data_IF_919543321277
#
_entry.id   IF_919543321277
#
_cell.length_a   1.000
_cell.length_b   1.000
_cell.length_c   1.000
_cell.angle_alpha   90.00
_cell.angle_beta   90.00
_cell.angle_gamma   90.00
#
_symmetry.space_group_name_H-M   'P 1'
#
loop_
_entity.id
_entity.type
_entity.pdbx_description
1 polymer ?
#
# COMPACT_ATOMS: atom_id res chain seq x y z
N UNK A 1 16.05 -7.35 -44.23
CA UNK A 1 14.92 -8.74 -44.63
C UNK A 1 14.63 -8.57 -42.71
N UNK A 2 13.17 -7.68 -42.71
CA UNK A 2 12.73 -7.60 -41.31
C UNK A 2 12.01 -8.49 -40.87
N UNK A 3 11.85 -9.00 -39.62
CA UNK A 3 10.78 -10.03 -38.89
C UNK A 3 9.65 -9.25 -38.38
N UNK A 4 9.00 -9.90 -38.60
CA UNK A 4 7.45 -9.48 -38.10
C UNK A 4 6.82 -10.42 -36.79
N UNK A 5 6.90 -9.80 -35.41
CA UNK A 5 6.24 -10.57 -34.29
C UNK A 5 4.96 -10.05 -34.29
N UNK A 6 4.37 -10.78 -33.76
CA UNK A 6 2.84 -10.76 -33.03
C UNK A 6 3.35 -10.60 -31.68
N UNK A 7 2.96 -9.74 -30.65
CA UNK A 7 2.57 -9.47 -29.36
C UNK A 7 1.26 -9.30 -28.81
N UNK A 8 1.11 -9.89 -27.59
CA UNK A 8 -0.32 -9.82 -26.85
C UNK A 8 0.30 -8.74 -25.59
N UNK A 9 -0.59 -7.96 -25.49
CA UNK A 9 -0.35 -7.26 -23.99
C UNK A 9 -1.79 -6.58 -23.66
N UNK A 10 -2.04 -6.95 -22.25
CA UNK A 10 -3.82 -6.46 -22.00
C UNK A 10 -4.83 -6.73 -23.04
N UNK A 11 -4.70 -7.55 -23.68
CA UNK A 11 -6.14 -7.75 -24.65
C UNK A 11 -5.73 -7.38 -26.27
N UNK A 12 -4.74 -6.04 -26.29
CA UNK A 12 -4.54 -5.59 -27.50
C UNK A 12 -3.54 -6.31 -28.35
N UNK A 13 -3.85 -6.39 -29.67
CA UNK A 13 -2.26 -7.71 -30.58
C UNK A 13 -1.87 -6.35 -30.70
N UNK A 14 -0.40 -6.01 -30.96
CA UNK A 14 0.45 -5.27 -31.86
C UNK A 14 1.60 -6.32 -33.04
N UNK A 15 1.77 -5.16 -33.51
CA UNK A 15 2.81 -6.12 -34.48
C UNK A 15 4.05 -5.40 -34.79
N UNK A 16 4.84 -6.05 -34.33
CA UNK A 16 6.14 -5.38 -33.94
C UNK A 16 7.23 -5.76 -34.96
N UNK A 17 8.06 -5.09 -35.96
CA UNK A 17 8.81 -4.53 -36.71
C UNK A 17 10.74 -5.06 -36.51
N UNK A 18 11.22 -6.14 -36.62
CA UNK A 18 12.55 -6.12 -35.84
C UNK A 18 13.79 -6.09 -37.03
N UNK A 19 14.76 -5.63 -37.33
CA UNK A 19 15.67 -5.59 -37.93
C UNK A 19 16.45 -6.67 -37.74
N UNK A 20 17.28 -7.29 -38.85
CA UNK A 20 17.60 -8.72 -38.54
C UNK A 20 18.97 -8.70 -37.39
N UNK A 21 19.49 -7.53 -37.81
CA UNK A 21 20.98 -7.33 -37.38
C UNK A 21 20.64 -7.01 -35.57
N UNK A 22 19.22 -6.83 -35.43
CA UNK A 22 19.11 -6.31 -33.55
C UNK A 22 18.34 -7.80 -33.03
N UNK A 23 18.61 -9.24 -33.82
CA UNK A 23 18.48 -10.45 -33.30
C UNK A 23 19.38 -11.22 -32.83
N UNK A 24 19.95 -11.05 -31.62
CA UNK A 24 20.91 -11.97 -31.19
C UNK A 24 20.76 -13.30 -30.69
N UNK A 25 19.65 -14.11 -31.00
CA UNK A 25 19.73 -15.46 -31.08
C UNK A 25 18.00 -15.62 -31.09
N UNK A 26 17.51 -16.73 -31.91
CA UNK A 26 16.00 -17.69 -31.99
C UNK A 26 15.84 -18.57 -31.52
N UNK A 27 15.26 -18.88 -29.90
CA UNK A 27 15.54 -20.27 -29.70
C UNK A 27 13.70 -20.37 -30.29
N UNK A 28 13.40 -21.25 -30.95
CA UNK A 28 12.20 -22.13 -31.25
C UNK A 28 11.76 -23.17 -29.84
N UNK A 29 10.79 -22.47 -29.37
CA UNK A 29 9.77 -23.33 -28.83
C UNK A 29 9.51 -24.94 -28.90
N UNK A 30 9.73 -25.92 -28.05
CA UNK A 30 9.22 -26.90 -28.13
C UNK A 30 7.88 -27.26 -27.54
N UNK A 31 7.00 -27.01 -28.62
CA UNK A 31 5.45 -27.57 -28.66
C UNK A 31 5.06 -28.33 -27.22
N UNK A 32 4.91 -28.43 -26.46
CA UNK A 32 4.37 -29.09 -25.49
C UNK A 32 3.40 -30.19 -25.85
N UNK A 33 2.80 -31.18 -26.29
CA UNK A 33 1.34 -32.30 -26.92
C UNK A 33 0.57 -31.66 -25.35
N UNK A 34 -0.85 -31.73 -25.86
CA UNK A 34 -2.03 -31.80 -25.00
C UNK A 34 -2.14 -32.75 -24.21
N UNK A 35 -2.82 -32.78 -22.81
CA UNK A 35 -2.93 -34.22 -22.18
C UNK A 35 -4.58 -34.76 -22.23
N UNK A 36 -4.45 -35.75 -22.40
CA UNK A 36 -5.55 -36.30 -22.94
C UNK A 36 -6.67 -36.90 -21.80
N UNK A 37 -8.03 -37.01 -22.02
CA UNK A 37 -8.86 -36.98 -21.36
C UNK A 37 -8.89 -38.63 -21.12
N UNK A 38 -9.45 -39.18 -19.77
CA UNK A 38 -9.82 -40.41 -19.44
C UNK A 38 -11.08 -40.26 -18.86
N UNK A 39 -11.74 -41.47 -19.78
CA UNK A 39 -13.20 -41.52 -19.43
C UNK A 39 -13.08 -42.71 -18.01
N UNK A 40 -14.61 -42.41 -17.53
CA UNK A 40 -14.63 -43.08 -16.39
C UNK A 40 -15.14 -44.68 -15.77
N UNK A 41 -14.27 -45.35 -14.87
CA UNK A 41 -14.10 -46.49 -14.76
C UNK A 41 -15.62 -47.16 -13.93
N UNK A 42 -16.51 -47.90 -14.27
CA UNK A 42 -17.91 -48.67 -13.51
C UNK A 42 -17.55 -50.02 -12.39
N UNK A 43 -17.70 -49.97 -11.33
CA UNK A 43 -17.73 -50.85 -10.58
C UNK A 43 -18.95 -50.92 -9.46
N UNK A 44 -19.82 -52.03 -9.66
CA UNK A 44 -20.88 -52.69 -8.66
C UNK A 44 -21.11 -54.35 -8.39
N UNK A 45 -21.46 -54.89 -7.58
CA UNK A 45 -22.36 -54.59 -6.39
C UNK A 45 -21.71 -55.93 -5.59
N UNK A 46 -21.84 -55.79 -4.23
CA UNK A 46 -22.73 -56.86 -3.61
C UNK A 46 -23.29 -56.35 -2.21
N UNK A 47 -24.79 -57.20 -1.82
CA UNK A 47 -25.69 -57.19 -0.61
C UNK A 47 -24.91 -58.41 0.39
N UNK A 48 -25.13 -58.07 1.27
CA UNK A 48 -26.36 -57.96 1.99
C UNK A 48 -26.26 -57.80 3.40
N UNK A 49 -27.97 -57.72 4.08
CA UNK A 49 -28.48 -57.22 5.22
C UNK A 49 -29.04 -58.54 6.23
N UNK A 50 -28.90 -57.58 7.62
CA UNK A 50 -30.42 -58.30 8.05
C UNK A 50 -31.22 -57.64 8.75
N UNK A 51 -32.17 -56.58 8.75
CA UNK A 51 -33.30 -56.07 9.87
C UNK A 51 -33.27 -56.56 11.39
N UNK A 52 -34.20 -55.12 11.71
CA UNK A 52 -34.52 -54.96 13.21
C UNK A 52 -35.43 -53.99 13.41
N UNK A 53 -36.75 -54.34 13.05
CA UNK A 53 -38.29 -53.44 13.73
C UNK A 53 -38.24 -51.67 14.00
N UNK A 54 -39.67 -51.41 13.72
CA UNK A 54 -39.68 -50.02 13.31
C UNK A 54 -40.32 -49.36 15.02
N UNK A 55 -39.99 -48.08 15.06
CA UNK A 55 -40.31 -47.47 16.30
C UNK A 55 -40.37 -45.41 15.43
N UNK A 56 -42.11 -45.42 15.68
CA UNK A 56 -42.46 -44.48 14.79
C UNK A 56 -42.44 -43.53 15.91
N UNK A 57 -42.03 -42.23 15.87
CA UNK A 57 -42.22 -40.89 16.53
C UNK A 57 -41.26 -39.51 16.29
N UNK A 58 -42.06 -38.57 15.73
CA UNK A 58 -41.85 -37.38 15.31
C UNK A 58 -40.25 -36.29 15.11
N UNK A 59 -40.45 -35.63 13.97
CA UNK A 59 -39.44 -35.14 13.93
C UNK A 59 -38.70 -34.12 14.50
N UNK A 60 -38.19 -34.32 15.75
CA UNK A 60 -37.80 -33.03 16.28
C UNK A 60 -36.85 -31.98 15.07
N UNK A 61 -37.49 -31.05 14.60
CA UNK A 61 -36.65 -29.96 14.01
C UNK A 61 -36.04 -29.18 14.95
N UNK A 62 -34.80 -30.07 15.30
CA UNK A 62 -33.32 -29.11 15.57
C UNK A 62 -32.75 -29.00 14.40
N UNK A 63 -33.07 -27.55 13.73
CA UNK A 63 -32.24 -27.26 13.38
C UNK A 63 -30.96 -26.82 14.14
N UNK A 64 -30.17 -27.23 13.73
CA UNK A 64 -28.70 -26.75 13.91
C UNK A 64 -28.52 -25.52 13.46
N UNK A 65 -29.16 -23.95 14.09
CA UNK A 65 -28.34 -23.09 13.91
C UNK A 65 -26.77 -23.25 14.13
N UNK A 66 -26.16 -23.51 12.86
CA UNK A 66 -25.14 -23.55 12.53
C UNK A 66 -24.89 -22.02 12.76
N UNK A 67 -24.47 -20.92 13.48
CA UNK A 67 -24.63 -20.03 13.32
C UNK A 67 -23.39 -19.30 12.79
N UNK A 68 -23.70 -19.52 11.46
CA UNK A 68 -22.40 -19.07 10.31
C UNK A 68 -22.07 -17.73 11.41
N UNK A 69 -20.89 -17.40 12.07
CA UNK A 69 -20.80 -16.11 11.87
C UNK A 69 -19.16 -15.83 10.96
N UNK A 70 -19.64 -14.45 10.53
CA UNK A 70 -18.73 -13.88 9.94
C UNK A 70 -17.48 -13.59 10.53
N UNK A 71 -16.77 -14.25 9.88
CA UNK A 71 -15.18 -14.23 10.23
C UNK A 71 -14.80 -12.90 9.49
N UNK A 72 -14.31 -12.23 10.57
CA UNK A 72 -13.88 -10.62 10.23
C UNK A 72 -12.50 -10.78 10.82
N UNK A 73 -11.53 -10.17 9.90
CA UNK A 73 -9.81 -9.72 10.17
C UNK A 73 -9.87 -8.72 9.88
N UNK A 74 -9.63 -7.52 11.11
CA UNK A 74 -9.10 -6.73 10.91
C UNK A 74 -7.23 -5.99 11.15
N UNK A 75 -7.14 -5.25 10.08
CA UNK A 75 -5.69 -5.06 10.08
C UNK A 75 -5.62 -3.06 10.54
N UNK A 76 -5.40 -2.62 11.75
CA UNK A 76 -4.54 -1.33 12.33
C UNK A 76 -3.30 -1.40 11.07
N UNK A 77 -3.76 -0.40 10.34
CA UNK A 77 -2.80 0.23 9.87
C UNK A 77 -2.27 1.42 10.55
N UNK A 78 -1.66 1.68 11.76
CA UNK A 78 -1.29 2.89 12.39
C UNK A 78 0.28 3.06 12.32
N UNK A 79 0.88 4.03 12.34
CA UNK A 79 2.30 4.86 11.91
C UNK A 79 2.65 5.47 11.09
N UNK A 80 3.48 5.33 10.87
CA UNK A 80 4.07 6.50 9.04
C UNK A 80 3.81 5.48 7.99
N UNK A 81 3.39 5.97 7.20
CA UNK A 81 3.36 5.91 6.09
C UNK A 81 4.54 5.58 5.09
N UNK A 82 4.56 4.11 4.38
CA UNK A 82 6.30 4.36 4.08
C UNK A 82 7.05 3.04 4.71
N UNK A 83 6.94 3.34 5.76
CA UNK A 83 7.58 2.56 7.14
C UNK A 83 6.69 1.71 7.67
N UNK A 84 6.31 2.11 8.65
CA UNK A 84 5.07 1.44 9.91
C UNK A 84 3.91 0.73 8.69
N UNK A 85 3.37 1.38 7.87
CA UNK A 85 2.48 1.23 7.12
C UNK A 85 2.76 1.16 5.72
N UNK A 86 3.44 -0.25 5.25
CA UNK A 86 4.39 -0.94 4.14
C UNK A 86 3.82 -2.06 4.12
N UNK A 87 4.35 -2.19 2.44
CA UNK A 87 3.60 -3.32 1.74
C UNK A 87 4.21 -4.79 2.93
N UNK A 88 5.28 -5.21 3.11
CA UNK A 88 5.42 -6.32 4.20
C UNK A 88 4.37 -6.82 5.02
N UNK A 89 3.98 -6.03 6.01
CA UNK A 89 3.09 -6.44 7.28
C UNK A 89 2.10 -6.21 6.63
N UNK A 90 1.81 -5.67 5.68
CA UNK A 90 0.13 -5.54 5.37
C UNK A 90 0.17 -7.00 4.59
N UNK A 91 0.95 -7.36 3.60
CA UNK A 91 1.01 -8.68 2.98
C UNK A 91 0.71 -9.82 4.02
N UNK A 92 1.65 -10.03 4.79
CA UNK A 92 1.70 -10.67 6.04
C UNK A 92 0.47 -10.89 6.55
N UNK A 93 -0.24 -9.98 6.92
CA UNK A 93 -1.61 -9.72 7.81
C UNK A 93 -2.93 -10.04 6.77
N UNK A 94 -2.51 -10.08 5.03
CA UNK A 94 -3.76 -10.36 4.48
C UNK A 94 -3.38 -12.22 3.97
N UNK A 95 -2.52 -12.74 4.60
CA UNK A 95 -1.99 -13.73 4.24
C UNK A 95 -2.38 -14.53 5.29
N UNK A 96 -2.38 -14.18 5.94
CA UNK A 96 -2.66 -14.84 7.96
C UNK A 96 -4.20 -14.74 7.76
N UNK A 97 -5.34 -13.55 7.30
CA UNK A 97 -6.49 -13.26 7.24
C UNK A 97 -6.92 -14.57 6.05
N UNK A 98 -6.12 -15.20 5.16
CA UNK A 98 -6.49 -15.80 4.32
C UNK A 98 -6.57 -17.37 4.70
N UNK A 99 -6.00 -17.68 6.10
CA UNK A 99 -5.15 -18.86 6.64
C UNK A 99 -6.66 -19.17 7.68
N UNK A 100 -7.12 -18.41 8.32
CA UNK A 100 -8.14 -17.94 8.55
C UNK A 100 -9.40 -17.83 8.54
N UNK A 101 -9.55 -17.80 6.76
CA UNK A 101 -10.96 -18.08 5.93
C UNK A 101 -11.84 -16.46 6.74
N UNK A 102 -11.20 -15.60 6.42
CA UNK A 102 -11.57 -14.34 6.19
C UNK A 102 -12.91 -13.94 5.75
N UNK A 103 -13.81 -13.64 5.74
CA UNK A 103 -14.62 -13.81 5.05
C UNK A 103 -15.18 -11.64 4.51
N UNK A 104 -14.45 -11.10 6.07
CA UNK A 104 -14.41 -9.67 5.42
C UNK A 104 -12.95 -8.77 6.20
N UNK A 105 -12.57 -8.31 5.47
CA UNK A 105 -11.46 -7.43 5.53
C UNK A 105 -11.05 -5.85 5.95
N UNK A 106 -11.46 -5.76 6.92
CA UNK A 106 -11.57 -4.42 7.96
C UNK A 106 -9.87 -3.65 7.89
N UNK A 107 -9.72 -2.81 7.05
CA UNK A 107 -8.56 -1.87 7.50
C UNK A 107 -9.18 -0.78 7.63
N UNK A 108 -8.29 -0.52 9.42
CA UNK A 108 -8.52 1.01 9.78
C UNK A 108 -7.44 1.36 9.89
N UNK A 109 -7.40 3.18 9.48
CA UNK A 109 -6.51 3.56 8.97
C UNK A 109 -6.01 4.41 10.08
N UNK A 110 -4.82 5.03 10.76
CA UNK A 110 -4.46 6.12 11.74
C UNK A 110 -3.45 6.40 11.57
N UNK A 111 -3.23 6.82 10.18
CA UNK A 111 -1.66 7.47 9.97
C UNK A 111 -0.70 8.19 10.71
N UNK A 112 0.21 8.23 11.41
CA UNK A 112 0.81 9.39 11.85
C UNK A 112 1.21 10.24 10.59
N UNK A 113 0.76 11.73 10.30
CA UNK A 113 1.13 12.30 9.50
C UNK A 113 2.19 13.40 10.29
N UNK A 114 3.23 13.30 10.13
CA UNK A 114 4.17 14.50 11.09
C UNK A 114 5.74 14.51 10.00
N UNK A 115 5.84 15.60 9.38
CA UNK A 115 7.08 15.88 8.62
C UNK A 115 8.30 16.27 9.36
N UNK A 116 9.45 15.77 9.33
CA UNK A 116 10.85 16.30 9.76
C UNK A 116 11.04 17.29 9.05
N UNK A 117 11.38 18.79 9.63
CA UNK A 117 11.78 19.95 8.77
C UNK A 117 13.38 19.53 8.70
N UNK A 118 13.80 19.17 7.81
CA UNK A 118 15.05 19.27 7.18
C UNK A 118 16.36 20.32 7.79
N UNK A 119 15.68 21.14 7.77
CA UNK A 119 16.96 22.27 8.43
C UNK A 119 17.08 22.58 9.85
N UNK A 120 16.26 22.37 10.87
CA UNK A 120 16.13 22.33 12.52
C UNK A 120 16.15 20.40 12.72
N UNK A 121 15.52 19.85 11.84
CA UNK A 121 15.22 18.40 12.41
C UNK A 121 14.37 18.37 13.73
N UNK A 122 13.41 19.40 13.71
CA UNK A 122 12.25 19.44 14.45
C UNK A 122 11.03 18.40 13.63
N UNK A 123 10.57 17.73 14.62
CA UNK A 123 8.81 17.26 13.28
C UNK A 123 8.17 18.64 13.74
N UNK A 124 7.79 19.12 12.45
CA UNK A 124 7.00 20.06 12.15
C UNK A 124 5.57 19.36 11.45
N UNK A 125 4.16 19.61 12.49
CA UNK A 125 3.11 19.21 11.35
C UNK A 125 2.50 20.25 10.49
N UNK A 126 3.29 20.96 9.78
CA UNK A 126 3.12 22.23 9.24
C UNK A 126 3.16 21.83 7.72
N UNK A 127 2.12 21.44 7.03
CA UNK A 127 2.11 21.37 5.60
C UNK A 127 2.37 22.17 4.04
N UNK A 128 3.41 23.27 5.10
CA UNK A 128 4.09 24.33 4.39
C UNK A 128 5.50 23.41 3.48
N UNK A 129 5.73 21.95 3.94
CA UNK A 129 6.23 21.07 3.10
C UNK A 129 5.50 20.46 2.57
N UNK A 130 5.35 20.81 1.02
CA UNK A 130 4.62 20.77 0.29
C UNK A 130 5.05 19.06 -0.43
N UNK A 131 6.69 18.70 -0.75
CA UNK A 131 7.43 17.79 -0.77
C UNK A 131 7.51 16.37 -0.61
N UNK A 132 7.27 15.85 0.94
CA UNK A 132 7.13 14.43 0.58
C UNK A 132 5.83 13.76 0.50
N UNK A 133 4.69 14.68 0.05
CA UNK A 133 3.67 13.71 -0.87
C UNK A 133 4.18 12.92 -1.92
N UNK A 134 4.80 13.64 -2.49
CA UNK A 134 5.29 12.55 -4.22
C UNK A 134 5.62 11.39 -3.86
N UNK A 135 6.57 11.47 -2.57
CA UNK A 135 7.24 10.17 -2.43
C UNK A 135 6.02 8.70 -2.15
N UNK A 136 5.29 9.36 -1.18
CA UNK A 136 4.32 8.82 -0.66
C UNK A 136 3.30 8.40 -1.74
N UNK A 137 3.14 9.33 -2.89
CA UNK A 137 2.39 7.98 -4.13
C UNK A 137 3.28 7.15 -5.15
N UNK A 138 4.63 7.32 -5.00
CA UNK A 138 5.34 5.93 -5.13
C UNK A 138 5.22 4.87 -4.56
N UNK A 139 5.44 5.31 -3.12
CA UNK A 139 5.18 4.24 -2.09
C UNK A 139 4.21 3.50 -2.53
N UNK A 140 2.51 4.29 -2.45
CA UNK A 140 1.49 3.93 -2.49
C UNK A 140 1.49 2.68 -3.77
N UNK A 141 1.81 3.18 -5.02
CA UNK A 141 2.38 2.48 -6.48
C UNK A 141 2.68 1.11 -5.98
N UNK A 142 3.94 0.93 -5.23
CA UNK A 142 4.38 -0.15 -4.90
C UNK A 142 3.45 -1.56 -4.03
N UNK A 143 2.61 -0.68 -2.98
CA UNK A 143 2.13 -1.30 -2.18
C UNK A 143 0.33 -1.89 -2.71
N UNK A 144 0.02 -0.60 -3.87
CA UNK A 144 -1.52 -0.80 -4.58
C UNK A 144 -2.15 -2.83 -4.59
N UNK A 145 -0.68 -3.22 -5.30
CA UNK A 145 -1.03 -4.64 -6.00
C UNK A 145 -1.68 -5.54 -4.69
N UNK A 146 -0.74 -5.26 -3.72
CA UNK A 146 -1.40 -6.18 -2.05
C UNK A 146 -2.72 -6.01 -1.87
N UNK A 147 -3.35 -4.68 -2.24
CA UNK A 147 -4.95 -4.41 -2.27
C UNK A 147 -5.77 -5.04 -3.27
N UNK A 148 -5.45 -4.76 -4.52
CA UNK A 148 -6.28 -5.35 -5.39
C UNK A 148 -5.95 -6.48 -6.49
N UNK A 149 -4.55 -6.59 -6.69
CA UNK A 149 -4.26 -8.40 -7.73
C UNK A 149 -3.85 -9.50 -6.85
N UNK A 150 -3.40 -8.90 -5.48
CA UNK A 150 -2.82 -10.22 -4.30
C UNK A 150 -3.92 -10.73 -4.18
N UNK A 151 -5.09 -9.96 -3.69
CA UNK A 151 -6.69 -10.29 -2.96
C UNK A 151 -7.03 -11.46 -4.13
N UNK A 152 -7.10 -10.18 -5.36
CA UNK A 152 -8.05 -10.89 -6.18
C UNK A 152 -7.87 -12.19 -6.44
N UNK A 153 -6.51 -12.90 -6.65
CA UNK A 153 -5.71 -14.16 -7.10
C UNK A 153 -5.50 -15.04 -6.35
N UNK A 154 -5.48 -14.86 -4.62
CA UNK A 154 -5.25 -15.52 -4.06
C UNK A 154 -6.59 -16.08 -3.33
N UNK A 155 -7.47 -15.34 -3.03
CA UNK A 155 -8.57 -16.06 -2.57
C UNK A 155 -9.90 -16.47 -3.85
N UNK A 156 -10.30 -17.46 -3.27
CA UNK A 156 -11.01 -18.26 -4.07
C UNK A 156 -12.53 -17.68 -3.94
N UNK A 157 -13.01 -16.84 -2.83
CA UNK A 157 -14.21 -16.32 -2.64
C UNK A 157 -14.07 -14.70 -1.99
N UNK A 158 -13.96 -13.81 -2.67
CA UNK A 158 -13.42 -12.75 -2.58
C UNK A 158 -14.06 -11.69 -1.20
N UNK A 159 -13.08 -11.88 -0.35
CA UNK A 159 -13.31 -11.21 1.10
C UNK A 159 -13.86 -9.48 0.47
N UNK A 160 -14.90 -9.13 1.52
CA UNK A 160 -15.45 -8.09 1.59
C UNK A 160 -14.41 -7.32 1.98
N UNK A 161 -14.11 -6.02 1.75
CA UNK A 161 -13.03 -5.25 1.72
C UNK A 161 -13.57 -3.91 2.40
N UNK A 162 -13.20 -3.75 3.73
CA UNK A 162 -13.94 -2.38 4.14
C UNK A 162 -12.59 -1.52 4.78
N UNK A 163 -12.66 -0.27 4.38
CA UNK A 163 -11.80 0.97 5.08
C UNK A 163 -12.23 1.91 5.79
N UNK A 164 -11.97 1.54 6.80
CA UNK A 164 -12.41 2.17 8.60
C UNK A 164 -11.26 3.49 8.77
N UNK A 165 -11.41 4.73 8.43
CA UNK A 165 -10.84 5.68 8.66
C UNK A 165 -10.54 6.78 9.62
N UNK A 166 -9.84 7.19 10.43
CA UNK A 166 -9.42 8.10 11.27
C UNK A 166 -8.63 8.71 10.68
N UNK A 167 -7.41 8.75 10.45
CA UNK A 167 -6.80 9.26 9.32
C UNK A 167 -5.84 8.91 8.33
N UNK A 168 -6.19 9.37 7.07
CA UNK A 168 -5.70 8.97 5.72
C UNK A 168 -4.66 10.29 5.07
N UNK A 169 -4.06 10.49 5.69
CA UNK A 169 -2.97 11.77 4.84
C UNK A 169 -2.01 11.00 4.48
N UNK A 170 -1.70 12.28 3.35
CA UNK A 170 -0.34 12.08 2.25
C UNK A 170 -0.92 10.64 1.45
N UNK A 171 0.01 10.28 1.22
CA UNK A 171 -0.06 9.03 0.36
C UNK A 171 -0.81 7.78 1.06
N UNK A 172 -0.76 8.01 2.21
CA UNK A 172 -1.90 6.68 2.82
C UNK A 172 -3.48 6.84 2.31
N UNK A 173 -4.02 8.40 2.04
CA UNK A 173 -5.15 8.76 1.24
C UNK A 173 -5.63 7.88 0.58
N UNK A 174 -4.92 7.22 -0.35
CA UNK A 174 -5.10 6.65 -1.49
C UNK A 174 -5.75 5.31 -1.23
N UNK A 175 -5.29 4.83 -0.06
CA UNK A 175 -5.75 3.78 0.47
C UNK A 175 -7.20 3.31 0.87
N UNK A 176 -8.11 3.94 0.95
CA UNK A 176 -9.29 4.03 0.92
C UNK A 176 -9.52 3.70 -0.13
N UNK A 177 -9.62 4.93 -1.12
CA UNK A 177 -9.63 4.35 -2.50
C UNK A 177 -9.91 3.28 -3.47
N UNK A 178 -8.98 2.18 -2.36
CA UNK A 178 -9.05 0.68 -3.29
C UNK A 178 -10.28 -0.51 -2.57
N UNK A 179 -11.24 0.45 -2.24
CA UNK A 179 -12.63 -0.60 -1.24
C UNK A 179 -13.67 0.59 -2.21
N UNK A 180 -14.98 -0.32 -2.69
CA UNK A 180 -15.94 0.30 -2.32
C UNK A 180 -16.79 0.62 -1.21
N UNK A 181 -16.00 0.86 0.18
CA UNK A 181 -16.79 0.40 1.34
C UNK A 181 -15.59 1.26 2.26
N UNK A 182 -15.78 2.79 2.64
CA UNK A 182 -15.13 3.44 2.77
C UNK A 182 -16.29 4.29 4.30
N UNK A 183 -16.07 3.62 5.71
CA UNK A 183 -16.74 4.40 6.71
C UNK A 183 -15.53 5.37 7.43
N UNK A 184 -15.99 6.17 8.13
CA UNK A 184 -15.06 7.23 9.25
C UNK A 184 -15.15 7.67 10.45
N UNK A 185 -14.15 7.49 11.17
CA UNK A 185 -14.66 8.08 12.47
C UNK A 185 -15.43 9.59 12.68
N UNK A 186 -16.30 9.77 13.37
CA UNK A 186 -16.34 11.60 13.36
C UNK A 186 -15.18 12.44 13.53
N UNK A 187 -14.11 11.81 13.81
CA UNK A 187 -12.67 12.95 13.40
C UNK A 187 -11.87 12.92 12.55
N UNK A 188 -12.63 12.25 11.95
CA UNK A 188 -11.80 11.42 10.93
C UNK A 188 -11.29 12.22 9.31
N UNK A 189 -9.99 11.85 8.82
CA UNK A 189 -9.70 12.87 7.47
C UNK A 189 -9.03 11.58 6.75
N UNK A 190 -9.42 12.13 5.54
CA UNK A 190 -8.59 11.81 4.17
C UNK A 190 -8.08 12.76 3.04
N UNK A 191 -7.36 13.21 3.04
CA UNK A 191 -6.58 13.62 2.22
C UNK A 191 -4.97 14.48 2.53
N UNK A 192 -4.64 15.65 2.19
CA UNK A 192 -3.72 16.38 2.24
C UNK A 192 -2.09 16.01 1.37
N UNK A 193 -2.87 14.91 0.18
CA UNK A 193 -1.46 14.81 -0.42
C UNK A 193 -1.28 15.85 -1.02
N UNK A 194 -1.61 17.02 -1.70
CA UNK A 194 -1.32 18.05 -2.14
C UNK A 194 -0.35 18.08 -3.29
N UNK A 195 0.18 19.39 -3.77
CA UNK A 195 0.86 20.37 -4.32
C UNK A 195 1.77 19.20 -5.51
N UNK A 196 1.21 18.83 -6.41
CA UNK A 196 1.90 17.64 -7.05
C UNK A 196 2.52 18.56 -7.90
N UNK A 197 2.21 19.96 -8.60
CA UNK A 197 2.44 21.06 -9.41
C UNK A 197 3.29 21.70 -8.48
N UNK A 198 3.57 21.86 -7.04
CA UNK A 198 4.76 22.58 -6.46
C UNK A 198 5.91 22.02 -6.16
N UNK A 199 6.08 20.52 -6.50
CA UNK A 199 7.08 19.92 -6.18
C UNK A 199 8.42 19.52 -7.34
N UNK A 200 7.68 19.82 -8.29
CA UNK A 200 8.57 19.22 -9.51
C UNK A 200 9.01 20.74 -10.13
N UNK A 201 10.43 20.30 -10.27
CA UNK A 201 11.52 21.37 -10.65
C UNK A 201 12.14 21.05 -12.18
N UNK A 202 12.00 21.81 -12.62
CA UNK A 202 13.19 21.47 -13.92
C UNK A 202 12.50 21.84 -15.46
N UNK A 203 12.21 21.45 -16.53
CA UNK A 203 12.19 21.60 -17.52
C UNK A 203 10.40 21.09 -17.56
N UNK A 204 10.06 22.76 -17.97
CA UNK A 204 8.50 22.83 -18.32
C UNK A 204 7.78 21.32 -18.58
N UNK A 205 8.02 21.05 -19.91
CA UNK A 205 7.31 20.03 -20.51
C UNK A 205 7.82 18.54 -19.71
N UNK A 206 8.99 18.71 -18.73
CA UNK A 206 8.85 17.41 -18.27
C UNK A 206 8.05 17.00 -17.16
N UNK A 207 8.32 18.51 -16.62
CA UNK A 207 7.27 18.65 -15.23
C UNK A 207 5.50 18.65 -15.75
N UNK A 208 5.24 19.16 -16.43
CA UNK A 208 3.74 18.74 -17.05
C UNK A 208 3.43 17.08 -17.39
N UNK A 209 4.45 16.64 -18.24
CA UNK A 209 4.56 14.88 -18.53
C UNK A 209 4.40 13.83 -17.15
N UNK A 210 5.19 14.82 -16.26
CA UNK A 210 5.68 13.67 -14.98
C UNK A 210 4.07 14.19 -13.89
N UNK A 211 3.85 15.45 -14.04
CA UNK A 211 1.89 15.66 -13.58
C UNK A 211 0.91 15.23 -14.16
N UNK A 212 1.31 14.78 -15.37
CA UNK A 212 0.01 13.96 -16.13
C UNK A 212 -0.01 12.55 -15.61
N UNK A 213 1.07 11.95 -15.84
CA UNK A 213 1.63 10.87 -15.42
C UNK A 213 0.55 10.14 -13.88
N UNK A 214 1.36 10.77 -12.85
CA UNK A 214 1.14 10.83 -11.50
C UNK A 214 -0.59 11.06 -11.19
N UNK A 215 -1.25 11.90 -11.99
CA UNK A 215 -2.33 12.35 -11.90
C UNK A 215 -3.39 11.13 -12.36
N UNK A 216 -2.96 10.79 -13.50
CA UNK A 216 -3.76 9.85 -14.20
C UNK A 216 -3.36 8.43 -12.98
N UNK A 217 -2.18 8.04 -12.66
CA UNK A 217 -2.27 6.80 -12.12
C UNK A 217 -3.13 7.06 -10.52
N UNK A 218 -3.24 7.94 -9.90
CA UNK A 218 -4.34 8.43 -8.87
C UNK A 218 -5.38 8.18 -9.08
N UNK A 219 -5.88 8.84 -10.08
CA UNK A 219 -7.41 8.88 -10.68
C UNK A 219 -7.73 7.69 -11.16
N UNK A 220 -6.75 6.73 -11.48
CA UNK A 220 -6.97 5.12 -11.98
C UNK A 220 -6.85 4.06 -10.39
N UNK A 221 -6.42 4.73 -9.53
CA UNK A 221 -7.42 4.14 -8.37
C UNK A 221 -8.16 4.30 -7.45
N UNK A 222 -9.25 5.98 -7.77
CA UNK A 222 -10.19 5.93 -7.12
C UNK A 222 -10.95 5.02 -8.48
N UNK A 223 -10.97 5.44 -9.94
CA UNK A 223 -11.58 4.57 -10.56
C UNK A 223 -11.76 3.23 -10.16
N UNK A 224 -10.87 2.50 -9.87
CA UNK A 224 -10.72 1.28 -9.32
C UNK A 224 -11.80 1.36 -8.30
N UNK A 225 -11.86 1.90 -7.44
CA UNK A 225 -12.93 1.49 -6.31
C UNK A 225 -14.45 2.47 -6.57
N UNK A 226 -14.44 3.00 -7.88
CA UNK A 226 -15.34 3.30 -7.96
C UNK A 226 -16.23 4.58 -7.24
N UNK A 227 -14.81 5.61 -7.52
CA UNK A 227 -14.72 6.75 -7.30
C UNK A 227 -14.63 7.92 -8.53
N UNK A 228 -15.25 8.76 -8.70
CA UNK A 228 -15.26 9.88 -9.60
C UNK A 228 -13.89 10.28 -8.98
N UNK A 229 -13.02 10.58 -10.52
CA UNK A 229 -11.49 10.93 -10.59
C UNK A 229 -11.52 12.34 -10.46
N UNK A 230 -12.62 12.87 -10.42
CA UNK A 230 -12.14 14.62 -10.05
C UNK A 230 -12.21 15.12 -8.30
N UNK A 231 -12.16 14.17 -7.56
CA UNK A 231 -11.95 13.74 -6.21
C UNK A 231 -10.56 14.33 -5.83
N UNK A 232 -9.59 13.15 -6.63
CA UNK A 232 -8.23 13.05 -6.48
C UNK A 232 -7.69 14.41 -7.63
N UNK A 233 -8.55 14.94 -8.53
CA UNK A 233 -7.52 16.00 -9.23
C UNK A 233 -8.00 16.89 -7.77
N UNK A 234 -9.06 17.48 -7.30
CA UNK A 234 -9.11 18.47 -6.07
C UNK A 234 -8.20 18.02 -5.04
N UNK A 235 -7.81 16.65 -4.85
CA UNK A 235 -6.94 16.48 -3.66
C UNK A 235 -5.47 16.86 -4.01
N UNK A 236 -5.36 16.83 -5.40
CA UNK A 236 -3.88 16.78 -5.45
C UNK A 236 -3.37 17.95 -6.16
N UNK A 237 -4.11 18.67 -7.41
CA UNK A 237 -3.86 19.84 -8.04
C UNK A 237 -4.53 21.50 -7.27
N UNK A 238 -3.90 22.35 -7.01
CA UNK A 238 -3.72 23.68 -6.34
C UNK A 238 -4.69 24.30 -7.05
N UNK A 239 -4.70 24.27 -8.34
CA UNK A 239 -5.49 25.52 -9.19
C UNK A 239 -6.78 24.51 -9.68
N UNK A 240 -7.18 23.14 -8.79
CA UNK A 240 -8.73 22.35 -9.29
C UNK A 240 -9.69 22.78 -8.47
N UNK A 241 -10.22 24.09 -9.12
CA UNK A 241 -11.40 24.06 -8.55
C UNK A 241 -13.01 22.84 -8.62
N UNK A 242 -13.14 22.56 -7.69
CA UNK A 242 -14.53 21.53 -7.72
C UNK A 242 -15.61 21.87 -6.81
N UNK A 243 -16.65 21.84 -7.22
CA UNK A 243 -17.81 22.03 -6.76
C UNK A 243 -18.69 20.92 -6.86
N UNK A 244 -19.45 20.58 -6.00
CA UNK A 244 -21.00 19.58 -6.20
C UNK A 244 -22.58 20.10 -5.63
N UNK A 245 -23.39 19.27 -6.57
CA UNK A 245 -24.90 19.60 -6.52
C UNK A 245 -25.47 18.05 -6.43
N UNK A 246 -25.79 17.99 -4.80
CA UNK A 246 -27.19 16.89 -4.76
C UNK A 246 -28.24 17.20 -6.28
N UNK A 247 -28.46 15.72 -7.00
CA UNK A 247 -29.07 15.45 -7.91
C UNK A 247 -29.70 13.82 -7.25
N UNK A 248 -30.73 14.25 -6.79
CA UNK A 248 -31.74 12.67 -6.61
C UNK A 248 -30.95 12.74 -5.03
N UNK A 249 -31.02 10.85 -5.66
CA UNK A 249 -30.14 10.13 -5.08
C UNK A 249 -28.67 9.90 -5.76
N UNK A 250 -28.29 11.67 -5.96
CA UNK A 250 -26.52 11.02 -6.23
C UNK A 250 -25.59 12.41 -6.30
N UNK A 251 -24.71 12.39 -6.76
CA UNK A 251 -24.28 13.85 -6.63
C UNK A 251 -23.22 13.98 -7.91
N UNK A 252 -23.55 15.29 -8.12
CA UNK A 252 -23.18 15.30 -9.33
C UNK A 252 -21.72 16.53 -8.80
N UNK A 253 -20.51 16.34 -9.81
CA UNK A 253 -19.26 17.16 -9.70
C UNK A 253 -19.10 18.29 -10.49
N UNK A 254 -18.82 19.12 -10.69
CA UNK A 254 -18.79 20.08 -11.24
C UNK A 254 -17.34 20.98 -11.26
N UNK A 255 -16.60 21.51 -12.33
CA UNK A 255 -15.22 21.84 -12.67
C UNK A 255 -15.40 23.20 -12.62
N UNK A 256 -15.70 24.04 -11.76
CA UNK A 256 -16.02 25.62 -11.48
C UNK A 256 -16.54 25.56 -10.11
N UNK A 257 -16.32 27.18 -9.92
CA UNK A 257 -16.79 27.71 -8.52
C UNK A 257 -18.53 27.37 -9.01
N UNK A 258 -18.85 27.32 -7.56
CA UNK A 258 -20.29 27.71 -7.66
C UNK A 258 -21.34 28.48 -7.92
N UNK A 259 -21.93 28.74 -8.90
CA UNK A 259 -22.69 30.05 -9.56
C UNK A 259 -24.27 30.01 -9.22
N UNK A 260 -24.54 29.28 -8.24
CA UNK A 260 -26.44 28.81 -7.90
C UNK A 260 -25.89 28.37 -6.16
N UNK A 261 -27.05 28.69 -5.92
CA UNK A 261 -27.41 28.57 -4.36
C UNK A 261 -27.13 26.89 -4.05
N UNK A 262 -27.86 26.15 -4.65
CA UNK A 262 -27.63 24.44 -4.75
C UNK A 262 -26.26 23.75 -4.81
N UNK A 263 -25.70 24.94 -5.01
CA UNK A 263 -23.94 24.33 -5.32
C UNK A 263 -23.13 24.38 -4.39
N UNK A 264 -22.13 23.58 -3.83
CA UNK A 264 -21.53 24.06 -2.65
C UNK A 264 -19.82 23.28 -3.03
N UNK A 265 -19.08 24.31 -2.58
CA UNK A 265 -17.62 24.22 -2.86
C UNK A 265 -16.79 23.47 -2.53
N UNK A 266 -15.96 22.41 -2.70
CA UNK A 266 -15.40 21.78 -2.18
C UNK A 266 -13.56 21.93 -2.11
N UNK A 267 -13.04 22.99 -2.95
CA UNK A 267 -11.85 23.52 -3.40
C UNK A 267 -11.99 25.20 -3.37
N UNK A 268 -11.27 25.99 -2.70
CA UNK A 268 -11.47 27.41 -3.81
C UNK A 268 -9.42 27.46 -3.75
N UNK A 269 -9.81 27.64 -5.39
CA UNK A 269 -8.53 28.21 -6.21
C UNK A 269 -8.25 29.49 -5.97
N UNK A 270 -7.42 30.19 -5.01
CA UNK A 270 -6.99 31.88 -4.67
C UNK A 270 -7.08 32.09 -3.17
N UNK A 271 -7.91 31.21 -2.05
CA UNK A 271 -7.44 31.43 -1.31
C UNK A 271 -6.51 31.42 -0.37
N UNK A 272 -5.63 31.75 0.07
CA UNK A 272 -4.58 31.98 1.45
C UNK A 272 -4.90 31.14 2.30
N UNK A 273 -4.54 29.77 2.88
CA UNK A 273 -4.73 29.47 3.72
C UNK A 273 -3.78 29.82 5.12
N UNK A 274 -4.37 29.72 6.06
CA UNK A 274 -3.71 30.12 7.44
C UNK A 274 -2.46 29.00 7.72
N UNK A 275 -1.49 29.39 8.22
CA UNK A 275 -0.84 28.33 8.53
C UNK A 275 -1.10 26.98 9.27
N UNK A 276 -2.52 27.17 10.69
CA UNK A 276 -3.32 26.54 11.32
C UNK A 276 -4.19 25.68 10.41
N UNK A 277 -4.66 26.31 9.65
CA UNK A 277 -5.42 25.41 8.51
C UNK A 277 -4.39 24.31 7.46
N UNK A 278 -3.37 24.46 7.12
CA UNK A 278 -2.36 23.83 6.40
C UNK A 278 -2.05 22.61 7.55
N UNK A 279 -1.53 23.14 8.56
CA UNK A 279 -1.06 22.41 9.96
C UNK A 279 -2.38 20.99 10.12
N UNK A 280 -3.71 21.78 10.16
CA UNK A 280 -5.07 20.53 10.29
C UNK A 280 -5.40 20.16 8.91
N UNK A 281 -4.25 20.76 8.09
CA UNK A 281 -5.09 19.53 6.64
C UNK A 281 -6.67 19.81 6.40
N UNK A 282 -6.91 21.34 6.62
CA UNK A 282 -7.98 22.16 6.18
C UNK A 282 -7.83 23.03 5.79
N UNK A 283 -6.93 22.76 4.35
CA UNK A 283 -6.13 23.69 3.41
C UNK A 283 -7.61 24.05 2.23
N UNK A 284 -8.10 24.82 1.89
CA UNK A 284 -9.13 25.22 0.92
C UNK A 284 -8.61 25.06 -0.55
N UNK A 285 -6.74 25.07 -0.66
CA UNK A 285 -6.79 24.65 -1.77
C UNK A 285 -6.66 23.66 -2.19
N UNK A 286 -6.63 22.62 -1.36
CA UNK A 286 -7.05 20.98 -1.69
C UNK A 286 -7.99 20.35 -0.81
N UNK A 287 -8.83 19.35 -1.44
CA UNK A 287 -9.73 18.37 -0.80
C UNK A 287 -9.04 17.89 0.01
N UNK A 288 -9.58 18.12 1.16
CA UNK A 288 -9.55 17.15 2.69
C UNK A 288 -10.83 16.72 3.02
N UNK A 289 -11.03 15.12 3.14
CA UNK A 289 -12.48 14.72 2.43
C UNK A 289 -12.87 14.67 4.22
N UNK A 290 -13.71 14.90 5.11
CA UNK A 290 -13.94 14.87 6.27
C UNK A 290 -15.43 14.17 6.54
N UNK A 291 -15.81 13.41 7.66
CA UNK A 291 -17.30 12.67 7.62
C UNK A 291 -18.05 13.36 6.94
N UNK A 292 -18.35 14.63 7.28
CA UNK A 292 -19.59 15.34 6.69
C UNK A 292 -19.34 15.12 5.35
N UNK A 293 -17.92 15.94 4.88
CA UNK A 293 -17.86 15.98 2.95
C UNK A 293 -18.29 14.59 2.67
N UNK A 294 -17.04 13.69 2.89
CA UNK A 294 -17.50 12.48 2.89
C UNK A 294 -18.60 12.36 2.34
N UNK A 295 -19.82 11.88 3.21
CA UNK A 295 -21.10 11.84 2.97
C UNK A 295 -21.80 12.28 2.18
N UNK A 296 -22.02 13.78 2.68
CA UNK A 296 -21.90 14.67 1.41
C UNK A 296 -22.00 14.50 -0.22
N UNK A 297 -20.65 14.02 -0.43
CA UNK A 297 -20.36 13.36 -1.97
C UNK A 297 -19.79 11.87 -2.15
N UNK A 298 -20.84 10.91 -1.09
CA UNK A 298 -21.41 10.04 -1.29
C UNK A 298 -19.83 8.77 -1.32
N UNK A 299 -18.58 9.55 -0.57
CA UNK A 299 -17.37 8.57 -0.94
C UNK A 299 -17.51 7.96 0.56
N UNK A 300 -17.96 8.85 1.72
CA UNK A 300 -18.01 7.98 2.61
C UNK A 300 -19.68 7.06 3.10
N UNK A 301 -19.79 5.71 3.27
CA UNK A 301 -20.69 4.95 3.65
C UNK A 301 -21.26 5.26 5.07
N UNK A 302 -21.10 5.28 5.59
CA UNK A 302 -21.25 5.66 7.49
C UNK A 302 -19.76 5.89 8.41
N UNK A 303 -20.66 6.50 9.51
CA UNK A 303 -19.60 7.27 10.47
C UNK A 303 -19.79 6.63 11.46
N UNK A 304 -18.51 6.05 12.06
CA UNK A 304 -18.61 5.08 13.49
C UNK A 304 -17.36 4.96 14.26
N UNK A 305 -17.44 5.17 15.57
CA UNK A 305 -16.58 5.45 16.43
C UNK A 305 -15.69 4.78 17.32
N UNK A 306 -16.61 2.96 16.94
CA UNK A 306 -15.97 2.49 17.86
C UNK A 306 -16.31 0.91 16.76
N UNK A 307 -15.57 -0.03 16.98
CA UNK A 307 -15.72 -1.25 16.21
C UNK A 307 -17.45 -1.94 16.18
N UNK A 308 -18.20 -1.90 17.12
CA UNK A 308 -19.59 -2.32 17.50
C UNK A 308 -19.92 -1.16 16.78
N UNK A 309 -19.87 -0.32 16.38
CA UNK A 309 -21.00 0.65 15.90
C UNK A 309 -20.63 0.72 14.66
N UNK A 310 -19.12 0.47 14.01
CA UNK A 310 -19.12 -0.05 12.66
C UNK A 310 -19.77 -1.22 12.38
N UNK A 311 -19.65 -2.45 13.10
CA UNK A 311 -20.21 -3.84 12.56
C UNK A 311 -22.25 -3.46 12.82
N UNK A 312 -22.28 -2.72 13.71
CA UNK A 312 -23.97 -2.01 13.34
C UNK A 312 -24.16 -1.10 11.86
N UNK A 313 -23.40 -0.99 11.40
CA UNK A 313 -23.79 0.04 10.60
C UNK A 313 -23.33 -1.05 9.40
N UNK A 314 -22.06 -1.93 9.26
CA UNK A 314 -22.29 -2.93 8.46
C UNK A 314 -23.16 -4.04 8.04
N UNK A 315 -24.06 -3.84 9.22
CA UNK A 315 -25.09 -4.99 9.64
C UNK A 315 -24.69 -6.71 9.88
N UNK A 316 -23.46 -6.28 10.83
CA UNK A 316 -22.97 -7.88 10.39
C UNK A 316 -22.92 -8.06 11.95
N UNK A 317 -22.94 -6.62 13.14
CA UNK A 317 -22.96 -6.94 14.31
C UNK A 317 -23.54 -8.26 15.43
N UNK A 318 -24.53 -9.00 14.67
CA UNK A 318 -25.13 -10.00 15.59
C UNK A 318 -24.36 -11.56 15.02
N UNK A 319 -23.22 -11.33 13.78
CA UNK A 319 -22.91 -12.33 13.60
C UNK A 319 -21.18 -12.38 13.23
N UNK A 320 -20.57 -11.34 14.26
CA UNK A 320 -18.94 -10.93 13.95
C UNK A 320 -18.49 -12.16 15.03
N UNK A 321 -16.92 -12.68 14.04
CA UNK A 321 -16.45 -13.42 14.74
C UNK A 321 -15.05 -12.39 14.40
N UNK A 322 -14.16 -11.93 15.41
CA UNK A 322 -13.30 -11.39 15.35
C UNK A 322 -12.30 -12.37 14.61
N UNK A 323 -11.39 -12.61 14.07
CA UNK A 323 -10.11 -13.64 14.08
C UNK A 323 -8.80 -13.03 13.60
N UNK A 324 -7.44 -13.48 13.92
CA UNK A 324 -6.21 -13.12 13.61
C UNK A 324 -5.50 -12.62 14.73
N UNK A 325 -3.85 -12.36 14.44
CA UNK A 325 -3.34 -10.89 15.13
C UNK A 325 -2.70 -10.23 14.20
N UNK A 326 -3.17 -9.34 13.52
CA UNK A 326 -2.80 -8.58 13.02
C UNK A 326 -2.10 -7.52 13.40
N UNK A 327 -2.66 -7.32 14.60
CA UNK A 327 -1.92 -5.96 15.50
C UNK A 327 -0.47 -6.60 16.08
N UNK A 328 -0.49 -7.82 16.19
CA UNK A 328 1.02 -8.50 16.68
C UNK A 328 2.17 -8.38 15.44
N UNK A 329 1.54 -8.68 14.41
CA UNK A 329 2.37 -8.67 12.82
C UNK A 329 2.72 -7.06 12.78
N UNK A 330 1.97 -6.11 12.87
CA UNK A 330 2.74 -4.53 12.53
C UNK A 330 3.01 -4.19 13.47
N UNK A 331 2.81 -4.72 15.24
CA UNK A 331 3.87 -4.09 16.32
C UNK A 331 5.15 -4.87 15.91
N UNK A 332 5.14 -6.08 15.48
CA UNK A 332 6.14 -6.90 15.17
C UNK A 332 7.16 -6.07 14.74
N UNK A 333 6.49 -5.86 13.26
CA UNK A 333 7.01 -4.92 12.23
C UNK A 333 7.38 -3.85 12.70
N UNK A 334 6.79 -2.74 13.49
CA UNK A 334 7.69 -1.41 13.38
C UNK A 334 8.28 -1.53 14.51
N UNK A 335 8.52 -2.28 15.84
CA UNK A 335 9.26 -2.74 16.87
C UNK A 335 10.38 -3.51 15.63
N UNK A 336 10.26 -4.31 14.89
CA UNK A 336 11.69 -4.42 14.12
C UNK A 336 12.58 -3.27 13.48
N UNK A 337 11.53 -2.64 12.70
CA UNK A 337 12.17 -1.03 12.11
C UNK A 337 12.89 -0.71 13.18
N UNK A 338 12.80 0.00 14.94
CA UNK A 338 13.11 0.73 15.24
C UNK A 338 14.29 0.31 15.65
N UNK A 339 14.58 -1.23 15.76
CA UNK A 339 15.84 -1.61 16.35
C UNK A 339 16.63 -2.49 15.02
N UNK A 340 15.97 -1.96 14.05
CA UNK A 340 17.03 -2.10 12.89
C UNK A 340 17.98 -0.72 12.57
N UNK A 341 17.07 0.14 12.92
CA UNK A 341 17.72 1.58 12.53
C UNK A 341 18.79 2.16 13.91
N UNK A 342 18.25 1.14 14.67
CA UNK A 342 19.58 1.40 15.95
C UNK A 342 20.53 1.12 15.62
N UNK A 343 20.71 -0.46 15.18
CA UNK A 343 21.69 -1.00 14.20
C UNK A 343 22.20 -0.83 13.10
N UNK A 344 21.78 -0.08 12.59
CA UNK A 344 22.35 0.91 11.07
C UNK A 344 23.10 1.88 11.66
N UNK A 345 22.74 2.51 12.38
CA UNK A 345 23.82 3.24 13.53
C UNK A 345 24.65 2.72 13.81
N UNK A 346 24.87 1.84 14.79
CA UNK A 346 25.71 1.38 15.54
C UNK A 346 26.83 0.70 14.70
N UNK A 347 26.15 -0.72 13.46
CA UNK A 347 27.18 -1.28 12.63
C UNK A 347 27.79 -0.30 11.62
N UNK A 348 27.37 1.47 10.73
CA UNK A 348 27.78 2.48 10.24
C UNK A 348 28.89 2.90 10.77
N UNK A 349 28.87 3.42 12.29
CA UNK A 349 29.59 3.67 13.37
C UNK A 349 30.92 3.02 13.63
N UNK A 350 30.50 1.81 13.61
CA UNK A 350 31.35 0.20 14.27
C UNK A 350 32.62 0.36 12.49
N UNK A 351 31.67 0.30 11.10
CA UNK A 351 32.78 0.15 9.94
C UNK A 351 33.64 1.41 10.28
N UNK A 352 33.09 2.73 10.57
CA UNK A 352 33.57 4.06 10.17
C UNK A 352 34.88 4.30 11.36
N UNK A 353 34.92 3.59 12.45
CA UNK A 353 35.61 3.81 13.87
C UNK A 353 36.66 2.70 13.87
N UNK A 354 36.73 1.51 13.15
CA UNK A 354 37.42 0.52 13.52
C UNK A 354 38.87 0.55 12.47
N UNK A 355 40.12 0.99 13.03
CA UNK A 355 41.53 1.27 12.83
C UNK A 355 42.13 0.21 12.09
N UNK A 356 42.40 0.65 10.99
CA UNK A 356 43.22 -0.42 10.29
C UNK A 356 44.52 -0.30 10.25
N UNK A 357 45.23 -0.50 11.48
CA UNK A 357 46.47 -0.24 12.11
C UNK A 357 46.61 -1.67 12.63
N UNK A 358 47.93 -1.49 13.06
CA UNK A 358 48.73 -2.73 14.06
C UNK A 358 49.50 -3.73 12.27
N UNK A 359 49.79 -4.87 13.06
CA UNK A 359 50.36 -5.87 12.35
C UNK A 359 49.53 -6.41 11.48
N UNK A 360 50.29 -7.48 10.69
CA UNK A 360 49.41 -7.93 9.58
C UNK A 360 48.01 -8.75 10.08
N UNK A 361 48.08 -9.47 11.12
CA UNK A 361 47.28 -10.43 11.47
C UNK A 361 45.90 -9.30 11.97
N UNK A 362 46.49 -8.29 12.48
CA UNK A 362 45.29 -7.35 13.40
C UNK A 362 44.80 -6.70 12.25
N UNK A 363 44.84 -6.18 11.07
CA UNK A 363 44.91 -5.50 10.13
C UNK A 363 43.85 -6.32 9.48
N UNK A 364 43.97 -7.55 9.10
CA UNK A 364 43.42 -8.29 8.77
C UNK A 364 42.04 -8.56 9.67
N UNK A 365 42.02 -8.81 10.90
CA UNK A 365 40.65 -8.73 11.46
C UNK A 365 39.83 -7.52 11.35
N UNK A 366 40.69 -6.55 11.37
CA UNK A 366 39.87 -5.19 11.26
C UNK A 366 38.73 -5.16 9.80
N UNK A 367 39.80 -5.20 9.03
CA UNK A 367 39.31 -5.29 7.62
C UNK A 367 37.54 -6.73 7.66
N UNK A 368 38.23 -7.79 7.77
CA UNK A 368 36.81 -8.74 8.31
C UNK A 368 35.79 -8.22 9.38
N UNK A 369 36.37 -7.21 9.90
CA UNK A 369 35.26 -6.79 10.99
C UNK A 369 34.13 -5.75 10.37
N UNK A 370 35.49 -4.70 9.48
CA UNK A 370 34.29 -3.81 8.48
C UNK A 370 33.56 -5.03 7.77
N UNK A 371 33.82 -5.68 6.85
CA UNK A 371 33.35 -6.49 5.58
C UNK A 371 31.87 -7.31 6.57
N UNK A 372 32.06 -7.27 7.76
CA UNK A 372 30.73 -8.22 8.53
C UNK A 372 30.08 -6.92 8.22
N UNK A 373 30.35 -6.12 9.68
CA UNK A 373 29.84 -4.76 9.29
C UNK A 373 28.64 -4.54 8.28
N UNK A 374 29.61 -4.08 6.95
CA UNK A 374 28.78 -4.00 5.68
C UNK A 374 27.18 -4.96 5.64
N UNK A 375 28.13 -6.52 5.03
CA UNK A 375 27.30 -7.39 5.33
C UNK A 375 25.63 -7.33 6.19
N UNK A 376 26.27 -7.00 7.27
CA UNK A 376 24.61 -7.13 8.26
C UNK A 376 23.63 -5.75 7.79
N UNK A 377 24.20 -5.09 7.35
CA UNK A 377 23.54 -3.68 7.00
C UNK A 377 22.94 -3.60 5.39
N UNK A 378 23.52 -4.64 4.52
CA UNK A 378 23.01 -4.75 4.00
C UNK A 378 21.69 -6.24 3.67
N UNK A 379 21.99 -6.85 4.86
CA UNK A 379 21.06 -7.68 5.31
C UNK A 379 19.71 -7.28 5.70
N UNK A 380 19.80 -6.36 6.89
CA UNK A 380 18.79 -5.24 7.39
C UNK A 380 18.26 -4.56 6.61
N UNK A 381 18.70 -3.78 5.05
CA UNK A 381 17.92 -3.55 4.00
C UNK A 381 17.18 -4.48 3.34
N UNK A 382 17.72 -5.92 2.81
CA UNK A 382 17.03 -6.72 2.13
C UNK A 382 16.10 -7.16 3.29
N UNK A 383 15.84 -6.61 4.30
CA UNK A 383 14.82 -7.26 5.00
C UNK A 383 13.77 -6.62 5.06
N UNK A 384 13.99 -5.19 5.56
CA UNK A 384 13.40 -4.19 5.40
C UNK A 384 12.88 -3.22 4.56
N UNK A 385 13.92 -3.14 3.84
CA UNK A 385 13.38 -2.56 2.00
C UNK A 385 13.33 -1.56 2.31
N UNK A 386 12.42 -0.79 1.52
CA UNK A 386 11.91 0.74 1.20
C UNK A 386 11.86 1.64 2.74
N UNK A 387 11.21 0.24 3.88
CA UNK A 387 10.85 1.02 4.75
C UNK A 387 12.17 2.02 5.54
N UNK A 388 13.25 1.56 5.25
CA UNK A 388 14.44 2.02 5.47
C UNK A 388 14.69 3.18 4.89
N UNK A 389 14.61 3.64 4.19
CA UNK A 389 15.15 4.45 2.98
C UNK A 389 15.27 6.01 3.77
N UNK A 390 14.52 6.55 4.67
CA UNK A 390 14.53 7.94 5.27
C UNK A 390 15.57 7.60 6.28
N UNK A 391 15.74 6.02 7.16
CA UNK A 391 16.74 6.20 8.07
C UNK A 391 17.98 6.39 7.43
N UNK A 392 18.18 5.34 5.95
CA UNK A 392 19.49 5.40 5.37
C UNK A 392 19.87 6.10 5.01
N UNK A 393 19.57 7.80 4.24
CA UNK A 393 19.04 8.75 4.14
C UNK A 393 20.01 9.55 5.30
N UNK A 394 19.41 9.34 6.76
CA UNK A 394 19.59 10.20 7.79
C UNK A 394 20.99 9.77 8.66
N UNK A 395 21.47 8.58 8.11
CA UNK A 395 22.61 7.97 8.84
C UNK A 395 23.81 8.11 7.46
N UNK A 396 23.61 8.55 6.45
CA UNK A 396 24.30 9.04 5.21
C UNK A 396 24.85 7.40 5.05
N UNK A 397 23.91 6.08 4.86
CA UNK A 397 24.76 5.24 4.65
C UNK A 397 24.51 4.75 2.86
N UNK A 398 25.63 4.66 2.18
CA UNK A 398 25.92 4.54 1.08
C UNK A 398 24.85 3.78 0.47
N UNK A 399 24.36 3.65 -1.09
CA UNK A 399 23.73 2.92 -1.95
C UNK A 399 24.68 1.19 -1.97
N UNK A 400 24.11 0.09 -2.03
CA UNK A 400 24.17 -1.20 -2.06
C UNK A 400 24.97 -1.31 -3.28
N UNK A 401 25.43 -0.28 -4.57
CA UNK A 401 26.39 -0.66 -5.05
C UNK A 401 27.88 -0.49 -4.91
N UNK A 402 27.67 0.83 -4.26
CA UNK A 402 28.66 1.39 -3.15
C UNK A 402 29.17 0.83 -1.81
N UNK A 403 28.04 0.36 -1.53
CA UNK A 403 28.16 -0.73 0.08
C UNK A 403 29.82 -1.91 -0.43
N UNK A 404 28.87 -2.64 -2.21
CA UNK A 404 30.02 -3.74 -2.51
C UNK A 404 31.34 -2.76 -2.97
N UNK A 405 31.62 -1.82 -3.30
CA UNK A 405 32.20 -0.82 -3.80
C UNK A 405 33.53 -0.65 -2.81
N UNK A 406 33.17 -0.77 -1.55
CA UNK A 406 33.78 -0.54 -0.28
C UNK A 406 34.31 -1.92 -0.24
N UNK A 407 33.34 -2.89 0.31
CA UNK A 407 34.04 -4.09 0.52
C UNK A 407 34.77 -4.93 -0.30
N UNK A 408 34.88 -4.46 -1.57
CA UNK A 408 35.44 -4.96 -2.30
C UNK A 408 36.99 -4.35 -2.50
N UNK A 409 37.06 -2.68 -2.01
CA UNK A 409 38.21 -1.86 -1.93
C UNK A 409 38.90 -2.65 -0.90
N UNK A 410 37.92 -2.93 0.40
CA UNK A 410 38.72 -3.65 1.24
C UNK A 410 39.36 -4.80 1.17
N UNK A 411 38.92 -5.71 0.31
CA UNK A 411 38.97 -7.05 0.00
C UNK A 411 40.86 -6.62 -0.68
N UNK A 412 40.59 -5.97 -1.95
CA UNK A 412 41.83 -5.90 -2.56
C UNK A 412 42.71 -5.63 -1.76
N UNK A 413 42.93 -4.02 -0.67
CA UNK A 413 44.01 -4.10 0.67
C UNK A 413 43.95 -5.06 1.26
N UNK A 414 43.27 -6.23 1.75
CA UNK A 414 43.62 -7.07 2.04
C UNK A 414 44.73 -8.49 1.57
N UNK A 415 44.31 -8.51 0.19
CA UNK A 415 45.60 -8.98 -0.42
C UNK A 415 46.95 -8.22 -0.75
N UNK A 416 46.58 -7.21 -0.82
CA UNK A 416 48.21 -6.35 -1.01
C UNK A 416 48.85 -6.61 0.08
N UNK A 417 48.26 -6.32 1.70
CA UNK A 417 48.89 -6.80 2.53
C UNK A 417 49.74 -8.01 3.23
N UNK A 418 49.27 -9.33 1.78
CA UNK A 418 49.98 -10.23 1.91
C UNK A 418 51.36 -10.32 1.15
N UNK A 419 51.51 -9.48 0.62
CA UNK A 419 52.94 -9.26 -0.16
C UNK A 419 53.65 -8.57 0.10
#
# INVERSE_FOLDING_TARGET
MTFKGKSKGSGIEFTNDYNRADILSLKKGVSNPAPKQNEPNKTEPKSDSPAAAPVSAEPSVQSEASSDKDKVYIVKLTGEFGSDISKIPVRRAIEEAKAKNAETLIFHIDNKWEFYNARTGEKSTSATLIGPGINQLLQFEDMSPVFSDEIQQSWKKQPRIVFWVKQALGGAAFLPFMSREIYMTSDGRMGGIGGLDLIMQGNRTVVEKQRSLRLAHAQGWAIKGGYDPRIVSAMMVVEYVLSYRPVGDGVEFIERMPETSDEVNLTDAGESDTTAESVRGRSKAFLTITPETGRAIRVVKDIADTEDELFFKMGIERRVEVVGRSDQIMKSWSSGLERATKDLRRLWGEEARTPIEGNYEQRRAARSKRIRAIEQIQDIFKRFGNALNDARQEIEIPADPELNTIKEQIRIAQQQDRR
#
